data_IF_287151481328
#
_entry.id   IF_287151481328
#
_cell.length_a   1.000
_cell.length_b   1.000
_cell.length_c   1.000
_cell.angle_alpha   90.00
_cell.angle_beta   90.00
_cell.angle_gamma   90.00
#
_symmetry.space_group_name_H-M   'P 1'
#
loop_
_entity.id
_entity.type
_entity.pdbx_description
1 polymer ?
#
# COMPACT_ATOMS: atom_id res chain seq x y z
N UNK A 1 -18.42 -41.65 1.47
CA UNK A 1 -19.09 -40.78 2.09
C UNK A 1 -18.07 -39.41 2.58
N UNK A 2 -17.68 -38.66 1.34
CA UNK A 2 -17.26 -37.26 1.83
C UNK A 2 -17.28 -36.59 0.40
N UNK A 3 -18.37 -36.67 -0.16
CA UNK A 3 -18.85 -35.27 -1.25
C UNK A 3 -19.50 -34.35 -0.98
N UNK A 4 -19.94 -34.94 0.73
CA UNK A 4 -21.35 -33.65 1.21
C UNK A 4 -19.77 -32.44 1.89
N UNK A 5 -18.65 -32.12 1.59
CA UNK A 5 -17.92 -31.04 2.07
C UNK A 5 -17.36 -29.99 1.15
N UNK A 6 -17.82 -30.07 -0.19
CA UNK A 6 -17.50 -29.07 -0.85
C UNK A 6 -18.04 -28.24 -1.56
N UNK A 7 -19.32 -28.29 -0.97
CA UNK A 7 -20.42 -27.91 -1.67
C UNK A 7 -20.88 -26.37 -0.94
N UNK A 8 -20.71 -26.93 0.87
CA UNK A 8 -20.81 -25.90 1.68
C UNK A 8 -19.75 -24.82 1.54
N UNK A 9 -18.44 -25.29 1.23
CA UNK A 9 -17.53 -24.24 1.09
C UNK A 9 -17.56 -22.79 -0.31
N UNK A 10 -18.76 -23.38 -1.22
CA UNK A 10 -19.05 -22.98 -2.46
C UNK A 10 -20.49 -21.76 -1.76
N UNK A 11 -21.04 -22.65 -0.88
CA UNK A 11 -22.03 -21.35 -0.36
C UNK A 11 -21.69 -20.10 0.55
N UNK A 12 -20.22 -20.29 0.97
CA UNK A 12 -19.24 -19.22 1.70
C UNK A 12 -18.78 -17.96 0.75
N UNK A 13 -19.40 -18.06 -0.49
CA UNK A 13 -18.53 -17.44 -1.48
C UNK A 13 -19.46 -16.32 -1.91
N UNK A 14 -20.92 -16.27 -1.35
CA UNK A 14 -21.26 -15.04 -1.14
C UNK A 14 -21.26 -14.39 -0.15
N UNK A 15 -20.35 -13.42 -0.32
CA UNK A 15 -20.44 -11.99 0.32
C UNK A 15 -19.29 -11.11 -0.25
N UNK A 16 -19.28 -10.03 -1.08
CA UNK A 16 -18.40 -9.97 -1.48
C UNK A 16 -18.68 -8.42 -0.70
N UNK A 17 -17.15 -7.59 -0.29
CA UNK A 17 -17.44 -6.23 0.01
C UNK A 17 -16.37 -5.47 -1.43
N UNK A 18 -16.89 -4.94 -2.70
CA UNK A 18 -16.50 -4.44 -3.24
C UNK A 18 -15.79 -3.31 -2.86
N UNK A 19 -14.73 -3.27 -2.23
CA UNK A 19 -14.14 -2.24 -1.44
C UNK A 19 -12.52 -2.22 -1.63
N UNK A 20 -11.72 -1.78 -2.29
CA UNK A 20 -10.17 -1.61 -2.67
C UNK A 20 -9.60 -1.46 -1.23
N UNK A 21 -9.55 -2.54 -0.61
CA UNK A 21 -9.12 -2.72 0.49
C UNK A 21 -7.69 -2.77 0.22
N UNK A 22 -6.61 -2.51 0.62
CA UNK A 22 -5.15 -2.74 0.92
C UNK A 22 -4.80 -2.54 2.52
N UNK A 23 -4.63 -3.99 2.75
CA UNK A 23 -4.29 -4.55 4.16
C UNK A 23 -2.96 -4.14 3.82
N UNK A 24 -2.07 -3.18 4.67
CA UNK A 24 -0.78 -2.71 4.56
C UNK A 24 -0.32 -4.04 5.97
N UNK A 25 -0.17 -5.27 5.11
CA UNK A 25 0.61 -6.55 6.35
C UNK A 25 2.06 -6.07 5.58
N UNK A 26 3.32 -5.89 6.89
CA UNK A 26 4.95 -6.56 6.71
C UNK A 26 5.24 -7.22 6.10
N UNK A 27 6.26 -7.09 5.18
CA UNK A 27 6.84 -8.15 4.38
C UNK A 27 7.61 -8.84 5.35
N UNK A 28 7.31 -9.48 6.14
CA UNK A 28 8.65 -10.64 6.82
C UNK A 28 8.67 -11.36 6.53
N UNK A 29 9.96 -12.13 7.40
CA UNK A 29 9.84 -13.88 6.88
C UNK A 29 8.86 -14.65 7.30
N UNK A 30 7.74 -14.20 7.93
CA UNK A 30 6.52 -15.27 8.48
C UNK A 30 5.79 -15.53 7.34
N UNK A 31 5.29 -15.09 6.15
CA UNK A 31 5.27 -15.72 5.25
C UNK A 31 3.03 -15.08 5.03
N UNK A 32 3.27 -14.43 5.90
CA UNK A 32 1.78 -13.62 6.21
C UNK A 32 1.11 -12.76 4.61
N UNK A 33 1.72 -12.76 3.96
CA UNK A 33 1.53 -12.00 2.54
C UNK A 33 0.84 -13.25 1.30
N UNK A 34 1.15 -14.74 1.21
CA UNK A 34 0.67 -15.30 0.95
C UNK A 34 -0.81 -15.55 0.61
N UNK A 35 -1.24 -15.66 1.43
CA UNK A 35 -3.05 -15.56 1.32
C UNK A 35 -3.71 -14.39 0.96
N UNK A 36 -2.97 -12.98 0.71
CA UNK A 36 -3.39 -12.03 -0.10
C UNK A 36 -2.82 -11.66 -1.59
N UNK A 37 -1.93 -12.96 -1.86
CA UNK A 37 -1.70 -13.18 -3.32
C UNK A 37 -2.94 -13.28 -4.51
N UNK A 38 -3.80 -14.15 -3.74
CA UNK A 38 -4.66 -14.81 -5.01
C UNK A 38 -5.89 -13.10 -5.28
N UNK A 39 -5.98 -12.60 -3.90
CA UNK A 39 -6.64 -11.46 -3.99
C UNK A 39 -5.98 -10.20 -5.19
N UNK A 40 -4.83 -10.03 -4.45
CA UNK A 40 -4.29 -9.10 -5.57
C UNK A 40 -3.71 -9.79 -7.01
N UNK A 41 -3.50 -11.10 -7.52
CA UNK A 41 -3.24 -11.30 -8.78
C UNK A 41 -4.35 -11.33 -9.64
N UNK A 42 -6.30 -11.11 -8.83
CA UNK A 42 -6.89 -10.97 -9.54
C UNK A 42 -7.65 -9.58 -9.87
N UNK A 43 -6.71 -8.74 -8.98
CA UNK A 43 -6.76 -7.53 -8.81
C UNK A 43 -5.81 -6.67 -10.45
N UNK A 44 -5.21 -8.04 -10.70
CA UNK A 44 -3.82 -7.58 -11.84
C UNK A 44 -2.26 -7.08 -11.15
N UNK A 45 -2.53 -7.52 -10.11
CA UNK A 45 -1.30 -6.55 -8.81
C UNK A 45 -0.59 -7.64 -8.72
N UNK A 46 0.65 -7.63 -8.91
CA UNK A 46 1.91 -8.76 -9.24
C UNK A 46 3.20 -7.71 -7.82
N UNK A 47 3.40 -8.93 -7.18
CA UNK A 47 4.40 -8.43 -6.08
C UNK A 47 6.09 -9.08 -6.60
N UNK A 48 6.84 -7.65 -7.02
CA UNK A 48 8.75 -7.89 -6.77
C UNK A 48 9.18 -8.31 -6.12
N UNK A 49 9.99 -9.12 -6.08
CA UNK A 49 11.05 -8.89 -4.48
C UNK A 49 12.12 -8.65 -5.34
N UNK A 50 12.89 -7.29 -4.40
CA UNK A 50 14.20 -7.12 -4.93
C UNK A 50 15.73 -8.04 -4.55
N UNK A 51 16.45 -8.34 -5.04
CA UNK A 51 18.12 -8.97 -4.40
C UNK A 51 18.11 -8.21 -3.52
N UNK A 52 18.84 -8.59 -2.18
CA UNK A 52 19.50 -7.84 -0.43
C UNK A 52 20.44 -6.97 -1.40
N UNK A 53 19.76 -5.83 -0.56
CA UNK A 53 21.17 -4.36 -1.22
C UNK A 53 21.30 -3.73 -2.42
N UNK A 54 19.98 -4.16 -2.84
CA UNK A 54 19.71 -3.78 -4.32
C UNK A 54 18.54 -2.34 -4.78
N UNK A 55 18.88 -1.88 -3.41
CA UNK A 55 18.04 -0.21 -3.37
C UNK A 55 18.11 0.50 -4.50
N UNK A 56 19.29 0.98 -5.23
CA UNK A 56 19.72 1.02 -6.59
C UNK A 56 18.47 0.72 -7.94
N UNK A 57 18.19 -0.20 -7.68
CA UNK A 57 17.16 -0.09 -8.42
C UNK A 57 15.75 -0.71 -8.36
N UNK A 58 15.37 -0.06 -7.11
CA UNK A 58 14.42 0.93 -6.24
C UNK A 58 14.09 2.12 -7.12
N UNK A 59 12.94 2.09 -8.15
CA UNK A 59 12.94 3.71 -8.41
C UNK A 59 12.25 4.64 -7.44
N UNK A 60 11.41 3.99 -6.58
CA UNK A 60 11.24 5.05 -6.02
C UNK A 60 12.26 5.71 -4.59
N UNK A 61 13.38 5.32 -4.48
CA UNK A 61 14.55 6.04 -3.54
C UNK A 61 14.77 7.25 -4.78
N UNK A 62 15.30 6.99 -5.93
CA UNK A 62 15.12 8.53 -6.61
C UNK A 62 14.32 9.35 -6.78
N UNK A 63 13.09 9.20 -7.05
CA UNK A 63 11.75 9.53 -6.39
C UNK A 63 11.85 10.53 -5.24
N UNK A 64 12.28 9.89 -4.32
CA UNK A 64 12.36 10.30 -2.96
C UNK A 64 13.81 11.17 -2.77
N UNK A 65 14.86 11.18 -3.39
CA UNK A 65 15.95 11.93 -3.96
C UNK A 65 15.71 13.09 -4.21
N UNK A 66 15.04 12.98 -5.74
CA UNK A 66 14.51 14.18 -6.25
C UNK A 66 13.67 15.16 -5.13
N UNK A 67 12.41 14.69 -4.79
CA UNK A 67 11.71 15.25 -3.81
C UNK A 67 12.42 16.06 -2.56
N UNK A 68 13.50 15.39 -1.76
CA UNK A 68 14.35 16.54 -0.82
C UNK A 68 15.48 17.20 -1.54
N UNK A 69 16.10 16.90 -2.39
CA UNK A 69 16.48 17.80 -2.92
C UNK A 69 15.99 19.32 -3.94
N UNK A 70 15.05 18.91 -4.53
CA UNK A 70 14.73 19.70 -5.63
C UNK A 70 13.03 20.75 -4.79
N UNK A 71 12.13 20.10 -3.96
CA UNK A 71 11.46 20.60 -3.19
C UNK A 71 10.60 20.74 -2.00
N UNK A 72 12.14 20.63 -1.11
CA UNK A 72 12.15 20.64 0.11
C UNK A 72 13.41 21.05 0.55
N UNK A 73 14.31 21.47 -0.25
CA UNK A 73 15.69 21.96 -0.14
C UNK A 73 15.66 23.55 0.35
N UNK A 74 16.33 23.68 1.44
CA UNK A 74 16.19 24.70 2.17
C UNK A 74 14.94 25.38 2.77
N UNK A 75 13.87 24.13 2.92
CA UNK A 75 12.92 24.40 3.87
C UNK A 75 13.13 23.95 4.98
N UNK A 76 12.98 24.59 6.38
CA UNK A 76 12.79 24.23 7.71
C UNK A 76 11.15 24.11 8.06
N UNK A 77 11.43 22.84 9.11
CA UNK A 77 9.60 22.72 9.96
C UNK A 77 9.74 22.92 11.00
N UNK A 78 8.60 23.01 11.74
CA UNK A 78 8.67 23.10 13.17
C UNK A 78 8.14 21.71 13.82
N UNK A 79 7.08 21.77 12.92
CA UNK A 79 6.49 19.92 13.58
C UNK A 79 6.65 19.05 12.10
N UNK A 80 5.92 18.11 12.47
CA UNK A 80 5.32 16.37 11.73
C UNK A 80 4.24 16.99 10.86
N UNK A 81 3.34 17.91 11.31
CA UNK A 81 2.40 18.47 10.25
C UNK A 81 2.65 19.17 9.37
N UNK A 82 3.61 20.22 9.30
CA UNK A 82 4.07 21.07 8.23
C UNK A 82 5.14 20.32 7.28
N UNK A 83 5.68 19.67 8.03
CA UNK A 83 6.44 18.55 6.81
C UNK A 83 5.53 17.81 6.49
N UNK A 84 5.06 17.32 6.52
CA UNK A 84 3.79 16.14 5.80
C UNK A 84 2.91 17.26 5.14
N UNK A 85 2.33 18.46 5.12
CA UNK A 85 2.15 19.48 4.09
C UNK A 85 3.07 19.80 3.00
N UNK A 86 4.17 20.21 3.43
CA UNK A 86 5.36 20.48 2.58
C UNK A 86 5.57 19.71 1.59
N UNK A 87 5.61 18.24 1.99
CA UNK A 87 5.92 16.57 1.15
C UNK A 87 4.70 16.46 0.15
N UNK A 88 3.00 16.78 0.59
CA UNK A 88 2.03 16.56 -0.10
C UNK A 88 2.35 17.43 -1.43
N UNK A 89 2.45 18.90 -1.25
CA UNK A 89 2.68 19.88 -1.60
C UNK A 89 3.99 19.83 -2.82
N UNK A 90 4.84 19.44 -2.15
CA UNK A 90 6.16 18.48 -3.10
C UNK A 90 6.00 17.60 -4.27
N UNK A 91 5.13 16.68 -3.89
CA UNK A 91 4.76 15.70 -4.60
C UNK A 91 4.01 16.19 -5.84
N UNK A 92 2.95 17.12 -5.58
CA UNK A 92 2.16 17.72 -6.42
C UNK A 92 2.44 18.84 -7.05
N UNK A 93 3.26 19.58 -6.85
CA UNK A 93 4.43 20.39 -7.65
C UNK A 93 5.43 19.80 -8.58
N UNK A 94 5.48 18.24 -8.17
CA UNK A 94 6.48 17.73 -8.94
C UNK A 94 5.56 17.03 -9.98
N UNK A 95 4.40 16.33 -9.81
CA UNK A 95 3.37 15.77 -10.69
C UNK A 95 2.84 16.68 -12.00
N UNK A 96 2.40 18.00 -11.53
CA UNK A 96 2.23 19.27 -12.73
C UNK A 96 3.48 19.46 -13.35
N UNK A 97 4.51 19.27 -13.09
CA UNK A 97 5.85 19.57 -13.65
C UNK A 97 6.24 18.55 -14.88
N UNK A 98 5.78 17.46 -14.37
CA UNK A 98 5.81 16.04 -15.18
C UNK A 98 4.60 16.14 -16.00
N UNK A 99 3.85 16.77 -15.97
CA UNK A 99 2.33 16.10 -16.28
C UNK A 99 1.68 14.56 -15.53
N UNK A 100 1.86 14.30 -14.57
CA UNK A 100 1.62 13.32 -14.19
C UNK A 100 0.35 13.56 -13.38
N UNK A 101 -0.58 12.69 -12.99
CA UNK A 101 -2.22 12.59 -12.25
C UNK A 101 -0.96 12.47 -10.97
N UNK A 102 -1.63 13.12 -10.01
CA UNK A 102 -1.20 12.60 -8.45
C UNK A 102 -2.63 12.92 -8.14
N UNK A 103 -2.29 11.07 -7.10
CA UNK A 103 -3.89 11.14 -6.36
C UNK A 103 -3.03 10.69 -5.18
N UNK A 104 -3.85 11.30 -4.22
CA UNK A 104 -3.68 11.05 -2.66
C UNK A 104 -4.81 10.40 -2.11
N UNK A 105 -4.45 8.48 -2.19
CA UNK A 105 -5.47 7.63 -1.42
C UNK A 105 -5.26 7.50 0.19
N UNK A 106 -6.85 7.87 0.63
CA UNK A 106 -6.60 7.72 2.44
C UNK A 106 -6.88 6.24 2.44
N UNK A 107 -6.22 5.14 3.15
CA UNK A 107 -6.40 3.91 3.98
C UNK A 107 -7.83 3.82 4.44
N UNK A 108 -8.88 3.72 4.93
CA UNK A 108 -9.27 3.15 5.75
C UNK A 108 -9.51 2.51 6.55
N UNK A 109 -8.75 3.20 7.93
CA UNK A 109 -8.64 1.68 9.12
C UNK A 109 -10.15 1.78 9.78
N UNK A 110 -10.93 0.51 9.21
CA UNK A 110 -12.40 0.34 9.96
C UNK A 110 -11.99 -1.15 10.66
N UNK A 111 -10.99 -1.62 10.47
CA UNK A 111 -11.11 -3.16 11.08
C UNK A 111 -10.89 -3.38 12.58
N UNK A 112 -10.02 -2.16 12.89
CA UNK A 112 -9.24 -2.26 14.29
C UNK A 112 -10.12 -2.48 15.98
N UNK A 113 -11.75 -2.65 15.32
CA UNK A 113 -12.53 -3.10 16.31
C UNK A 113 -12.76 -4.73 16.53
N UNK A 114 -11.95 -5.52 16.47
CA UNK A 114 -12.59 -6.57 17.08
C UNK A 114 -12.46 -7.00 18.38
N UNK A 115 -14.15 -7.62 18.79
CA UNK A 115 -14.25 -7.77 20.28
C UNK A 115 -13.07 -8.46 20.51
N UNK A 116 -12.56 -8.26 22.08
CA UNK A 116 -11.91 -9.45 22.53
C UNK A 116 -12.97 -10.62 23.43
N UNK A 117 -13.01 -11.77 22.32
CA UNK A 117 -14.17 -12.53 23.12
C UNK A 117 -13.08 -13.58 24.28
N UNK A 118 -13.59 -13.25 25.48
CA UNK A 118 -12.98 -13.83 26.85
C UNK A 118 -13.47 -15.25 26.90
#
# INVERSE_FOLDING_TARGET
>A
MQQCSIQADLDMLELSPAGGEIDLKYLDESGFCIKLWSKWESQNLYVFFLPKYCSEMNPIELEWKHLKKDELSGKMFEDELELAYAVMDGVNARGKRNKHSTEHMKFNNSCLSQPFVT
#
